data_IF_569281212676
#
_entry.id   IF_569281212676
#
_cell.length_a   1.000
_cell.length_b   1.000
_cell.length_c   1.000
_cell.angle_alpha   90.00
_cell.angle_beta   90.00
_cell.angle_gamma   90.00
#
_symmetry.space_group_name_H-M   'P 1'
#
loop_
_entity.id
_entity.type
_entity.pdbx_description
1 polymer ?
#
# COMPACT_ATOMS: atom_id res chain seq x y z
N UNK A 1 2.91 -21.11 -18.44
CA UNK A 1 2.64 -20.63 -17.56
C UNK A 1 2.72 -19.35 -16.66
N UNK A 2 2.17 -18.23 -16.74
CA UNK A 2 2.74 -17.41 -16.23
C UNK A 2 2.88 -17.31 -14.58
N UNK A 3 3.81 -16.94 -13.99
CA UNK A 3 4.60 -17.15 -12.87
C UNK A 3 3.00 -16.43 -11.66
N UNK A 4 2.64 -17.33 -10.46
CA UNK A 4 1.40 -17.11 -9.74
C UNK A 4 1.39 -15.85 -9.69
N UNK A 5 2.83 -15.05 -9.47
CA UNK A 5 3.04 -13.61 -8.52
C UNK A 5 2.06 -12.34 -9.17
N UNK A 6 2.24 -12.97 -10.66
CA UNK A 6 1.63 -11.55 -11.22
C UNK A 6 0.20 -11.34 -10.88
N UNK A 7 -0.12 -12.91 -11.09
CA UNK A 7 -2.19 -12.82 -10.59
C UNK A 7 -2.38 -12.86 -9.27
N UNK A 8 -1.77 -12.07 -8.28
CA UNK A 8 -1.59 -12.34 -6.64
C UNK A 8 -1.58 -11.02 -6.84
N UNK A 9 -3.00 -10.16 -6.74
CA UNK A 9 -2.68 -8.89 -6.28
C UNK A 9 -3.52 -8.50 -4.94
N UNK A 10 -2.74 -7.44 -4.02
CA UNK A 10 -3.70 -6.99 -3.00
C UNK A 10 -4.19 -5.99 -2.78
N UNK A 11 -5.48 -5.94 -2.31
CA UNK A 11 -6.04 -4.66 -1.70
C UNK A 11 -6.31 -4.24 -0.61
N UNK A 12 -5.92 -3.53 0.15
CA UNK A 12 -6.24 -3.37 1.60
C UNK A 12 -6.94 -1.63 1.88
N UNK A 13 -7.75 -1.62 3.02
CA UNK A 13 -8.46 -0.94 3.18
C UNK A 13 -7.87 -0.41 4.97
N UNK A 14 -7.67 0.64 5.22
CA UNK A 14 -6.87 0.93 6.65
C UNK A 14 -5.72 -0.05 7.04
N UNK A 15 -6.16 -0.47 8.11
CA UNK A 15 -4.85 -1.30 8.02
C UNK A 15 -4.25 -2.23 7.69
N UNK A 16 -5.64 -2.87 6.88
CA UNK A 16 -5.17 -3.62 5.75
C UNK A 16 -4.77 -3.25 4.20
N UNK A 17 -4.60 -1.99 4.08
CA UNK A 17 -4.16 -1.33 3.33
C UNK A 17 -2.52 -1.31 3.73
N UNK A 18 -2.20 -0.90 5.01
CA UNK A 18 -0.75 -0.96 5.21
C UNK A 18 -0.09 -2.69 5.34
N UNK A 19 -1.14 -3.59 5.42
CA UNK A 19 -0.68 -5.10 5.40
C UNK A 19 -0.63 -5.28 4.03
N UNK A 20 -1.10 -4.72 3.00
CA UNK A 20 -1.20 -5.04 1.47
C UNK A 20 0.21 -4.82 0.83
N UNK A 21 0.09 -3.54 1.57
CA UNK A 21 2.10 -2.82 1.17
C UNK A 21 3.43 -4.05 2.29
N UNK A 22 2.74 -3.92 3.27
CA UNK A 22 4.00 -4.90 4.14
C UNK A 22 3.92 -5.99 3.49
N UNK A 23 3.16 -6.98 3.39
CA UNK A 23 3.19 -8.33 2.55
C UNK A 23 3.81 -8.13 1.07
N UNK A 24 3.67 -7.42 0.39
CA UNK A 24 4.10 -6.69 -1.49
C UNK A 24 5.63 -7.15 -1.12
N UNK A 25 5.70 -5.61 -0.07
CA UNK A 25 7.42 -4.90 -0.20
C UNK A 25 8.02 -6.47 0.30
N UNK A 26 7.57 -7.98 1.69
CA UNK A 26 8.48 -8.67 1.97
C UNK A 26 8.29 -9.70 0.86
N UNK A 27 7.47 -9.59 0.02
CA UNK A 27 7.24 -10.87 -0.79
C UNK A 27 7.32 -10.43 -2.16
N UNK A 28 8.58 -9.48 -2.56
CA UNK A 28 7.77 -9.07 -4.18
C UNK A 28 7.92 -10.16 -4.85
N UNK A 29 8.08 -11.31 -4.66
CA UNK A 29 8.29 -12.84 -5.79
C UNK A 29 7.02 -13.48 -5.81
N UNK A 30 6.17 -13.02 -4.80
CA UNK A 30 5.23 -13.83 -4.11
C UNK A 30 3.31 -13.12 -4.91
N UNK A 31 3.37 -11.15 -4.77
CA UNK A 31 2.58 -10.85 -5.09
C UNK A 31 3.22 -10.13 -6.18
N UNK A 32 2.02 -9.59 -7.23
CA UNK A 32 2.53 -8.42 -8.77
C UNK A 32 1.81 -6.71 -7.93
N UNK A 33 1.01 -6.87 -7.23
CA UNK A 33 0.19 -5.58 -6.92
C UNK A 33 0.11 -5.27 -5.62
N UNK A 34 0.15 -4.03 -5.03
CA UNK A 34 -0.92 -4.03 -3.84
C UNK A 34 -1.60 -2.73 -3.69
N UNK A 35 -2.96 -2.14 -4.02
CA UNK A 35 -3.27 -0.83 -3.50
C UNK A 35 -3.80 -1.09 -1.65
N UNK A 36 -3.81 0.53 -1.86
CA UNK A 36 -3.90 0.55 -0.55
C UNK A 36 -5.08 1.76 -0.15
N UNK A 37 -6.24 1.79 0.55
CA UNK A 37 -6.82 3.14 0.60
C UNK A 37 -7.38 3.35 2.03
N UNK A 38 -6.62 4.71 2.20
CA UNK A 38 -7.14 5.72 3.44
C UNK A 38 -6.39 4.67 4.74
N UNK A 39 -5.21 4.24 4.55
CA UNK A 39 -4.14 3.69 5.37
C UNK A 39 -3.27 4.45 5.95
N UNK A 40 -3.15 3.55 7.56
CA UNK A 40 -1.55 4.56 7.99
C UNK A 40 -0.30 3.56 7.37
N UNK A 41 -0.21 3.86 6.22
CA UNK A 41 1.29 3.74 5.84
C UNK A 41 2.96 4.44 6.45
N UNK A 42 2.43 5.05 7.52
CA UNK A 42 4.02 5.85 7.69
C UNK A 42 3.77 5.36 9.38
N UNK A 43 3.27 4.52 10.09
CA UNK A 43 2.89 3.78 11.33
C UNK A 43 3.86 3.24 11.69
N UNK A 44 5.28 4.15 12.96
CA UNK A 44 6.33 3.76 12.85
C UNK A 44 6.32 2.82 14.64
N UNK A 45 5.49 2.44 14.96
CA UNK A 45 5.22 1.94 16.31
C UNK A 45 4.07 1.18 15.87
N UNK A 46 4.45 -0.35 16.73
CA UNK A 46 3.31 -1.17 17.11
C UNK A 46 1.94 -0.72 18.40
N UNK A 47 1.31 -1.04 18.54
CA UNK A 47 0.36 -0.74 19.34
C UNK A 47 -0.83 0.60 18.64
N UNK A 48 -0.66 1.04 17.65
CA UNK A 48 -1.55 1.79 16.89
C UNK A 48 -2.32 1.27 16.28
N UNK A 49 -4.12 1.48 16.28
CA UNK A 49 -5.09 1.51 15.54
C UNK A 49 -5.44 -0.11 16.11
N UNK A 50 -4.88 -0.87 17.42
CA UNK A 50 -4.80 -1.89 17.43
C UNK A 50 -4.11 -3.19 17.04
N UNK A 51 -2.71 -2.17 16.22
CA UNK A 51 -2.11 -3.61 16.03
C UNK A 51 -1.00 -3.95 17.31
N UNK A 52 -1.15 -3.85 18.24
CA UNK A 52 -0.24 -4.33 19.18
C UNK A 52 0.03 -5.63 19.33
N UNK A 53 -1.01 -6.19 20.07
CA UNK A 53 -1.14 -7.50 20.07
C UNK A 53 -0.36 -8.31 18.60
N UNK A 54 -0.43 -8.25 17.23
CA UNK A 54 -0.19 -8.78 16.69
C UNK A 54 1.06 -8.86 16.57
N UNK A 55 2.38 -7.59 16.52
CA UNK A 55 3.43 -7.69 16.68
C UNK A 55 3.99 -8.14 17.70
N UNK A 56 3.49 -7.68 18.89
CA UNK A 56 4.40 -8.55 20.60
C UNK A 56 4.99 -7.35 20.59
N UNK A 57 6.14 -6.74 19.62
CA UNK A 57 6.94 -5.85 20.50
C UNK A 57 7.25 -4.80 19.20
N UNK A 58 8.16 -3.76 19.59
CA UNK A 58 8.58 -3.04 18.18
C UNK A 58 9.48 -3.51 17.45
N UNK A 59 10.79 -4.28 18.03
CA UNK A 59 11.41 -4.55 17.51
C UNK A 59 11.07 -5.87 16.04
N UNK A 60 9.80 -6.39 16.63
CA UNK A 60 9.25 -7.47 15.63
C UNK A 60 8.61 -6.79 14.64
N UNK A 61 7.89 -5.37 15.43
CA UNK A 61 7.16 -4.74 14.50
C UNK A 61 7.79 -3.65 13.10
N UNK A 62 9.38 -3.77 13.48
CA UNK A 62 10.60 -2.86 12.44
C UNK A 62 10.33 -3.89 11.09
N UNK A 63 10.33 -5.05 11.40
CA UNK A 63 10.22 -5.90 10.48
C UNK A 63 9.03 -5.96 9.09
N UNK A 64 8.31 -5.40 9.52
CA UNK A 64 6.72 -4.96 8.70
C UNK A 64 6.85 -3.48 8.34
N UNK A 65 7.29 -3.31 8.86
CA UNK A 65 6.83 -1.03 9.06
C UNK A 65 7.42 -1.07 7.60
N UNK A 66 6.52 -0.24 6.77
CA UNK A 66 6.20 0.21 4.96
C UNK A 66 7.10 0.56 4.77
N UNK A 67 7.56 1.74 5.77
CA UNK A 67 8.53 2.96 5.05
C UNK A 67 10.05 2.44 5.56
N UNK A 68 10.41 1.59 6.21
CA UNK A 68 11.76 0.66 6.05
C UNK A 68 11.53 -0.14 5.07
N UNK A 69 10.93 -0.65 4.77
CA UNK A 69 10.87 -1.66 3.62
C UNK A 69 10.55 -1.04 2.43
N UNK A 70 9.97 -0.41 2.45
CA UNK A 70 10.32 0.79 0.90
C UNK A 70 11.99 0.77 0.50
N UNK A 71 12.40 1.74 1.90
CA UNK A 71 13.97 2.08 1.43
C UNK A 71 14.48 0.58 1.14
N UNK A 72 14.64 -0.15 2.18
CA UNK A 72 15.14 -1.18 1.99
C UNK A 72 15.08 -2.35 0.47
N UNK A 73 13.68 -1.89 0.05
CA UNK A 73 12.96 -3.23 -1.50
C UNK A 73 13.15 -2.02 -2.23
N UNK A 74 13.41 -1.00 -2.23
CA UNK A 74 13.09 0.10 -3.12
C UNK A 74 13.66 -0.18 -4.79
N UNK A 75 14.24 -1.03 -5.00
CA UNK A 75 15.31 -1.69 -6.32
C UNK A 75 14.14 -2.39 -7.52
N UNK A 76 13.78 -3.33 -6.29
CA UNK A 76 12.70 -4.35 -6.95
C UNK A 76 11.40 -3.43 -7.68
N UNK A 77 11.16 -1.98 -6.99
CA UNK A 77 9.75 -1.63 -7.57
C UNK A 77 10.02 -0.04 -8.25
N UNK A 78 11.16 -0.18 -9.04
CA UNK A 78 11.68 0.98 -9.13
C UNK A 78 11.51 1.18 -11.10
N UNK A 79 10.85 0.29 -11.65
CA UNK A 79 10.53 -0.25 -12.95
C UNK A 79 8.99 -0.29 -13.76
N UNK A 80 8.83 -0.87 -12.39
CA UNK A 80 7.45 -1.37 -12.87
C UNK A 80 6.04 -0.53 -11.90
N UNK A 81 4.76 -0.22 -12.01
CA UNK A 81 4.32 0.39 -11.51
C UNK A 81 3.29 -0.72 -10.22
N UNK A 82 3.89 -1.12 -9.51
CA UNK A 82 3.46 -2.31 -8.49
C UNK A 82 2.61 -1.88 -7.06
N UNK A 83 2.51 -0.51 -6.68
CA UNK A 83 1.90 0.12 -5.43
C UNK A 83 1.41 1.52 -5.78
N UNK A 84 0.17 1.21 -4.87
CA UNK A 84 -1.23 2.11 -5.35
C UNK A 84 -1.71 2.58 -4.56
N UNK A 85 -1.93 4.00 -4.38
CA UNK A 85 -2.38 4.71 -3.71
C UNK A 85 -3.44 5.44 -4.38
N UNK A 86 -5.26 5.17 -3.68
CA UNK A 86 -6.01 5.61 -4.20
C UNK A 86 -7.09 6.61 -3.66
N UNK A 87 -6.79 7.38 -2.66
CA UNK A 87 -7.30 8.28 -2.47
C UNK A 87 -7.58 7.74 -0.72
N UNK A 88 -8.51 8.99 0.31
CA UNK A 88 -8.24 9.15 1.28
C UNK A 88 -9.61 9.32 1.77
N UNK A 89 -9.47 9.03 3.17
CA UNK A 89 -10.60 9.87 4.29
C UNK A 89 -10.02 10.20 5.73
N UNK A 90 -9.16 9.41 6.06
CA UNK A 90 -8.34 9.91 7.34
C UNK A 90 -7.14 10.02 7.20
N UNK A 91 -6.42 9.59 6.13
CA UNK A 91 -4.94 8.45 6.48
C UNK A 91 -4.55 9.72 5.78
N UNK A 92 -5.33 10.89 4.59
CA UNK A 92 -4.09 11.98 3.90
C UNK A 92 -2.67 12.38 3.92
N UNK A 93 -2.27 12.35 5.15
CA UNK A 93 -0.85 12.75 5.42
C UNK A 93 -0.35 11.61 5.65
N UNK A 94 -0.54 10.64 6.11
CA UNK A 94 0.02 9.10 5.54
C UNK A 94 0.35 9.14 3.94
N UNK A 95 -0.79 9.41 3.36
CA UNK A 95 -0.28 9.07 1.96
C UNK A 95 0.91 9.91 1.24
N UNK A 96 0.33 11.21 1.78
CA UNK A 96 1.25 12.15 1.16
C UNK A 96 2.66 11.51 1.27
N UNK A 97 2.88 11.43 2.60
CA UNK A 97 3.75 10.64 3.27
C UNK A 97 4.64 9.97 2.47
N UNK A 98 3.98 8.55 2.31
CA UNK A 98 4.25 7.41 1.52
C UNK A 98 4.55 7.86 0.23
N UNK A 99 4.12 8.91 -0.56
CA UNK A 99 4.15 9.14 -1.27
C UNK A 99 5.24 9.81 -2.02
N UNK A 100 5.92 10.87 -1.07
CA UNK A 100 7.11 11.82 -1.04
C UNK A 100 8.47 10.76 -0.89
N UNK A 101 8.20 10.08 -0.03
CA UNK A 101 9.24 8.67 0.06
C UNK A 101 9.28 8.07 -1.18
N UNK A 102 8.74 7.70 -1.76
CA UNK A 102 8.58 6.56 -2.53
C UNK A 102 9.11 7.53 -3.92
N UNK A 103 8.45 8.32 -3.69
CA UNK A 103 9.52 9.52 -4.98
C UNK A 103 10.36 9.90 -4.75
N UNK A 104 11.22 10.08 -3.35
CA UNK A 104 12.58 9.77 -3.38
C UNK A 104 13.43 8.92 -3.64
N UNK A 105 12.77 7.92 -3.15
CA UNK A 105 13.49 6.54 -3.44
C UNK A 105 13.30 6.13 -5.31
N UNK A 106 12.56 6.79 -6.08
CA UNK A 106 12.73 6.39 -7.57
C UNK A 106 11.59 5.46 -7.83
N UNK A 107 10.38 5.26 -6.52
CA UNK A 107 9.73 4.14 -6.54
C UNK A 107 8.62 4.03 -8.00
N UNK A 108 8.45 3.47 -8.92
CA UNK A 108 7.30 3.68 -9.60
C UNK A 108 6.12 3.31 -8.71
N UNK A 109 5.00 4.34 -8.42
CA UNK A 109 3.67 4.05 -7.78
C UNK A 109 2.74 4.77 -8.72
N UNK A 110 1.52 4.62 -8.26
CA UNK A 110 0.39 5.10 -8.44
C UNK A 110 -0.23 6.29 -7.37
N UNK A 111 -0.17 7.12 -7.70
CA UNK A 111 -0.86 8.15 -6.55
C UNK A 111 -2.23 9.14 -7.26
N UNK A 112 -3.15 9.09 -5.88
CA UNK A 112 -4.41 9.91 -6.32
C UNK A 112 -4.38 10.72 -5.27
N UNK A 113 -4.78 11.70 -4.56
CA UNK A 113 -4.48 12.67 -3.70
C UNK A 113 -6.05 12.94 -3.86
N UNK A 114 -7.13 12.10 -3.84
CA UNK A 114 -8.94 12.08 -4.04
C UNK A 114 -9.65 11.01 -4.69
N UNK A 115 -10.65 11.48 -4.88
CA UNK A 115 -11.30 12.19 -4.29
C UNK A 115 -11.73 11.70 -2.21
N UNK A 116 -11.72 12.41 -1.90
CA UNK A 116 -11.91 12.12 -0.36
C UNK A 116 -13.13 11.60 0.13
N UNK A 117 -13.24 10.54 0.69
CA UNK A 117 -14.42 9.55 0.92
C UNK A 117 -14.69 9.38 2.17
N UNK A 118 -15.63 8.77 3.15
CA UNK A 118 -16.05 8.00 4.31
C UNK A 118 -15.09 7.06 4.54
N UNK A 119 -14.08 7.03 5.54
CA UNK A 119 -13.38 5.86 6.17
C UNK A 119 -13.93 4.31 6.45
N UNK A 120 -15.15 3.68 5.07
CA UNK A 120 -15.86 2.26 5.16
C UNK A 120 -15.43 1.53 3.55
N UNK A 121 -15.55 0.53 3.85
CA UNK A 121 -15.73 -0.16 2.65
C UNK A 121 -16.92 0.32 1.44
N UNK A 122 -18.17 0.56 1.71
CA UNK A 122 -18.98 1.58 0.87
C UNK A 122 -19.33 2.39 0.25
N UNK A 123 -17.52 3.17 0.18
CA UNK A 123 -17.73 4.86 0.12
C UNK A 123 -17.51 4.97 -1.60
N UNK A 124 -17.35 3.85 -2.09
CA UNK A 124 -16.57 4.21 -3.88
C UNK A 124 -15.68 3.86 -4.16
N UNK A 125 -14.61 3.59 -3.28
CA UNK A 125 -12.83 3.47 -3.42
C UNK A 125 -12.85 1.76 -4.22
N UNK A 126 -13.63 0.77 -3.33
CA UNK A 126 -13.35 -0.37 -4.20
C UNK A 126 -12.75 0.03 -5.79
N UNK A 127 -13.59 0.00 -6.62
CA UNK A 127 -13.78 -0.41 -8.15
C UNK A 127 -12.67 0.79 -8.82
N UNK A 128 -12.28 1.68 -8.44
CA UNK A 128 -10.81 2.29 -8.58
C UNK A 128 -10.00 1.49 -8.41
N UNK A 129 -9.70 1.10 -7.41
CA UNK A 129 -8.50 0.16 -6.76
C UNK A 129 -8.33 -0.86 -7.50
N UNK A 130 -9.73 -1.78 -7.50
CA UNK A 130 -9.44 -2.76 -8.59
C UNK A 130 -9.35 -2.77 -9.68
N UNK A 131 -9.65 -1.61 -10.12
CA UNK A 131 -9.56 -1.18 -11.87
C UNK A 131 -7.73 -0.85 -12.07
N UNK A 132 -7.33 -0.06 -10.91
CA UNK A 132 -6.01 0.19 -10.94
C UNK A 132 -5.00 -1.09 -11.36
N UNK A 133 -5.34 -2.12 -10.06
CA UNK A 133 -4.44 -3.09 -10.05
C UNK A 133 -4.79 -4.29 -11.28
N UNK A 134 -5.85 -4.15 -12.03
CA UNK A 134 -5.92 -4.49 -13.15
C UNK A 134 -4.94 -4.41 -14.03
N UNK A 135 -4.51 -3.19 -14.03
CA UNK A 135 -4.07 -2.56 -14.69
C UNK A 135 -5.19 -2.13 -16.01
N UNK A 136 -6.50 -1.40 -15.81
CA UNK A 136 -7.45 -1.56 -16.52
C UNK A 136 -7.28 0.34 -16.50
N UNK A 137 -7.69 1.09 -17.28
CA UNK A 137 -7.30 2.24 -17.93
C UNK A 137 -9.17 3.24 -17.91
N UNK A 138 -9.37 3.93 -17.01
CA UNK A 138 -10.73 4.45 -17.48
C UNK A 138 -10.89 4.86 -18.79
N UNK A 139 -12.63 4.51 -19.46
CA UNK A 139 -12.29 4.64 -20.54
C UNK A 139 -12.72 6.04 -21.12
N UNK A 140 -12.19 6.34 -21.83
CA UNK A 140 -12.73 7.71 -22.97
C UNK A 140 -13.80 8.11 -23.03
#
# INVERSE_FOLDING_TARGET
MKAASEGRLLLGFSKSGWGAYSLLLRHPDLFGKAAAWDAPLMMDKSGRYGSGDIFGTDDNFAGYRVSKLLEDNAANFQKETRLILTGYGGFRDEHERAHELMEKLKIAHEYRDGPARKHDWHSGWVKEAAELLLGRKDKE
#
